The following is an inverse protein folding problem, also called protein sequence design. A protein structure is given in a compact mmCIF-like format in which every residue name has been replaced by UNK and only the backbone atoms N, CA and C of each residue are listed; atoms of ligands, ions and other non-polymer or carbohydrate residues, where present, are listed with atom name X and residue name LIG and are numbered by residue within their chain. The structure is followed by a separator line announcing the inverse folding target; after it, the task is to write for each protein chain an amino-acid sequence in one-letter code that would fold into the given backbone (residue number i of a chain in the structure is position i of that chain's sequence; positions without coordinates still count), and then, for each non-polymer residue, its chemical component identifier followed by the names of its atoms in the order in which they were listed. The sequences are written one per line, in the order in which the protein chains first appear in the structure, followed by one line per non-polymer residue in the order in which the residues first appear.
data_IF_046426108456
#
_entry.id   IF_046426108456
#
_cell.length_a   1.000
_cell.length_b   1.000
_cell.length_c   1.000
_cell.angle_alpha   90.00
_cell.angle_beta   90.00
_cell.angle_gamma   90.00
#
_symmetry.space_group_name_H-M   'P 1'
#
loop_
_entity.id
_entity.type
_entity.pdbx_description
1 polymer ?
#
# COMPACT_ATOMS: atom_id res chain seq x y z
N UNK A 1 8.81 -6.45 -15.97
CA UNK A 1 8.33 -5.83 -15.36
C UNK A 1 7.38 -6.22 -14.14
N UNK A 2 7.11 -4.55 -13.32
CA UNK A 2 6.90 -4.35 -12.00
C UNK A 2 5.13 -4.33 -11.94
N UNK A 3 4.47 -4.85 -11.06
CA UNK A 3 3.33 -5.25 -10.78
C UNK A 3 2.42 -3.39 -10.84
N UNK A 4 3.40 -2.72 -10.33
CA UNK A 4 3.34 -1.19 -10.27
C UNK A 4 2.95 -1.10 -12.14
N UNK A 5 3.77 -0.98 -12.53
CA UNK A 5 3.67 -0.72 -13.64
C UNK A 5 2.81 -1.15 -14.94
N UNK A 6 2.78 -3.07 -14.62
CA UNK A 6 1.29 -3.63 -15.48
C UNK A 6 0.20 -2.92 -15.23
N UNK A 7 -0.43 -2.62 -12.99
CA UNK A 7 -1.35 -2.14 -13.40
C UNK A 7 -1.47 -0.36 -13.92
N UNK A 8 -0.33 0.27 -13.74
CA UNK A 8 -0.41 1.56 -14.51
C UNK A 8 -1.06 1.59 -15.72
N UNK A 9 -0.52 0.26 -17.09
CA UNK A 9 -0.88 0.40 -18.24
C UNK A 9 -2.38 -0.26 -17.86
N UNK A 10 -3.01 -1.22 -17.29
CA UNK A 10 -3.85 -1.00 -17.02
C UNK A 10 -4.62 -0.09 -16.67
N UNK A 11 -4.64 0.76 -16.07
CA UNK A 11 -5.64 1.73 -15.87
C UNK A 11 -5.52 2.91 -17.02
N UNK A 12 -4.41 2.83 -17.98
CA UNK A 12 -4.17 3.67 -18.92
C UNK A 12 -5.12 3.11 -20.29
N UNK A 13 -5.57 2.09 -20.05
CA UNK A 13 -6.09 0.58 -21.03
C UNK A 13 -7.71 0.93 -20.75
N UNK A 14 -8.15 1.59 -19.64
CA UNK A 14 -9.40 1.70 -18.94
C UNK A 14 -10.03 0.75 -18.32
N UNK A 15 -9.10 0.33 -17.49
CA UNK A 15 -9.26 -0.51 -16.25
C UNK A 15 -9.95 -0.10 -15.18
N UNK A 16 -11.07 -0.52 -14.55
CA UNK A 16 -12.20 0.30 -13.81
C UNK A 16 -11.75 0.10 -12.39
N UNK A 17 -11.99 0.57 -11.22
CA UNK A 17 -12.09 0.51 -9.90
C UNK A 17 -11.93 -0.64 -9.23
N UNK A 18 -10.85 -1.19 -8.53
CA UNK A 18 -10.71 -2.28 -7.76
C UNK A 18 -10.39 -3.39 -9.06
N UNK A 19 -9.74 -3.61 -10.39
CA UNK A 19 -8.70 -4.04 -11.00
C UNK A 19 -7.35 -3.70 -10.39
N UNK A 20 -6.53 -5.36 -10.05
CA UNK A 20 -5.74 -4.95 -9.55
C UNK A 20 -4.84 -6.26 -10.31
N UNK A 21 -3.74 -5.97 -10.29
CA UNK A 21 -2.27 -6.86 -10.64
C UNK A 21 -1.82 -7.46 -9.53
N UNK A 22 -1.15 -8.76 -8.92
CA UNK A 22 -0.30 -8.93 -7.95
C UNK A 22 1.07 -10.09 -8.59
N UNK A 23 1.64 -10.17 -7.44
CA UNK A 23 2.79 -10.86 -8.17
C UNK A 23 2.91 -11.98 -6.49
N UNK A 24 3.05 -13.14 -6.16
CA UNK A 24 3.75 -14.33 -5.66
C UNK A 24 5.04 -13.88 -5.36
N UNK A 25 5.84 -14.44 -4.32
CA UNK A 25 7.19 -14.52 -4.52
C UNK A 25 7.01 -15.90 -5.16
N UNK A 26 7.93 -15.99 -6.11
CA UNK A 26 8.35 -17.18 -6.98
C UNK A 26 9.65 -17.77 -5.53
N UNK A 27 8.89 -19.01 -5.03
CA UNK A 27 10.11 -19.45 -3.96
C UNK A 27 10.85 -20.00 -5.15
N UNK A 28 11.56 -20.11 -5.32
CA UNK A 28 13.17 -20.38 -5.92
C UNK A 28 14.09 -20.63 -5.32
N UNK A 29 14.88 -22.19 -5.12
CA UNK A 29 15.51 -22.88 -4.55
C UNK A 29 16.71 -21.85 -4.45
N UNK A 30 16.94 -21.69 -3.30
CA UNK A 30 18.25 -21.09 -2.66
C UNK A 30 19.29 -21.61 -3.86
N UNK A 31 20.23 -20.93 -5.32
CA UNK A 31 20.94 -21.07 -5.19
C UNK A 31 21.96 -20.07 -4.44
N UNK A 32 23.10 -20.82 -4.22
CA UNK A 32 24.27 -20.15 -2.59
C UNK A 32 24.60 -18.80 -3.04
N UNK A 33 24.86 -17.71 -2.42
CA UNK A 33 25.38 -16.77 -2.66
C UNK A 33 26.86 -17.08 -2.86
N UNK A 34 27.25 -16.08 -3.81
CA UNK A 34 28.38 -15.91 -4.52
C UNK A 34 28.95 -14.77 -3.76
N UNK A 35 29.95 -15.15 -3.14
CA UNK A 35 30.65 -13.63 -2.48
C UNK A 35 31.29 -13.13 -3.52
N UNK A 36 31.45 -12.03 -3.54
CA UNK A 36 32.14 -11.01 -3.72
C UNK A 36 31.84 -9.77 -3.89
N UNK A 37 31.82 -8.57 -2.93
CA UNK A 37 31.98 -7.21 -3.61
C UNK A 37 31.97 -6.07 -2.58
N UNK A 38 32.43 -5.62 -1.64
CA UNK A 38 32.23 -4.72 -0.95
C UNK A 38 32.23 -3.20 -1.65
N UNK A 39 31.17 -2.29 -2.24
CA UNK A 39 31.67 -1.03 -1.49
C UNK A 39 30.87 0.13 -0.93
N UNK A 40 31.54 1.32 -0.72
CA UNK A 40 30.87 1.99 0.64
C UNK A 40 29.89 2.77 -0.22
N UNK A 41 29.00 3.49 0.24
CA UNK A 41 28.84 4.95 0.55
C UNK A 41 27.43 4.92 -0.48
N UNK A 42 26.62 6.05 0.83
CA UNK A 42 25.35 6.51 0.37
C UNK A 42 24.17 6.65 1.43
N UNK A 43 23.51 7.40 2.08
CA UNK A 43 22.46 7.49 2.76
C UNK A 43 21.89 7.15 1.83
N UNK A 44 20.80 5.61 2.21
CA UNK A 44 19.66 5.85 1.44
C UNK A 44 18.74 5.75 2.81
N UNK A 45 17.15 6.52 2.18
CA UNK A 45 16.16 6.61 2.89
C UNK A 45 15.73 5.26 3.61
N UNK A 46 15.23 5.08 4.43
CA UNK A 46 15.14 4.12 5.97
C UNK A 46 13.58 3.58 5.21
N UNK A 47 13.26 3.01 3.87
CA UNK A 47 12.11 2.33 3.26
C UNK A 47 12.83 1.40 2.41
N UNK A 48 13.58 0.52 3.00
CA UNK A 48 13.24 -0.80 2.56
C UNK A 48 13.22 -2.08 3.82
N UNK A 49 11.95 -2.73 3.36
CA UNK A 49 12.01 -3.85 3.53
C UNK A 49 12.99 -4.63 4.16
N UNK A 50 13.00 -5.45 5.33
CA UNK A 50 14.18 -5.88 5.69
C UNK A 50 14.46 -7.46 4.83
N UNK A 51 15.60 -7.50 4.66
CA UNK A 51 16.04 -8.37 3.30
C UNK A 51 15.99 -9.67 4.12
N UNK A 52 14.55 -10.33 4.49
CA UNK A 52 14.32 -12.13 4.06
C UNK A 52 14.82 -12.33 2.42
N UNK A 53 15.79 -13.00 2.31
CA UNK A 53 16.06 -13.42 1.04
C UNK A 53 14.57 -13.82 -0.10
N UNK A 54 13.33 -13.50 0.40
CA UNK A 54 12.21 -14.22 -0.96
C UNK A 54 12.33 -12.31 -0.98
N UNK A 55 11.49 -12.40 -2.04
CA UNK A 55 10.42 -11.21 -2.79
C UNK A 55 9.32 -11.29 -2.08
N UNK A 56 9.19 -9.72 -1.87
CA UNK A 56 7.60 -9.62 -0.98
C UNK A 56 6.70 -9.73 -1.68
N UNK A 57 5.33 -10.29 -1.19
CA UNK A 57 4.01 -9.96 -1.61
C UNK A 57 4.05 -9.19 -2.47
N UNK A 58 3.55 -8.80 -3.93
CA UNK A 58 3.38 -7.34 -4.55
C UNK A 58 1.28 -7.39 -4.98
N UNK A 59 0.59 -6.25 -4.88
CA UNK A 59 -0.34 -5.89 -5.35
C UNK A 59 -0.27 -4.66 -5.32
N UNK A 60 -1.18 -4.37 -6.81
CA UNK A 60 -1.37 -3.31 -7.29
C UNK A 60 -2.49 -2.84 -8.18
N UNK A 61 -3.43 -2.02 -7.28
CA UNK A 61 -4.94 -2.01 -6.99
C UNK A 61 -5.42 -0.46 -7.75
N UNK A 62 -6.02 -0.39 -9.28
CA UNK A 62 -6.45 0.87 -10.05
C UNK A 62 -7.35 0.92 -9.14
N UNK A 63 -7.73 2.98 -8.78
CA UNK A 63 -8.45 3.06 -8.03
C UNK A 63 -9.01 4.85 -9.05
N UNK A 64 -10.72 4.51 -9.52
CA UNK A 64 -10.60 5.88 -10.36
C UNK A 64 -10.86 6.74 -9.57
N UNK A 65 -10.35 8.09 -8.94
CA UNK A 65 -10.41 8.92 -8.49
C UNK A 65 -11.82 10.31 -9.10
N UNK A 66 -12.86 10.15 -8.43
CA UNK A 66 -13.60 11.01 -7.99
C UNK A 66 -13.44 12.45 -7.56
N UNK A 67 -12.26 12.82 -7.28
CA UNK A 67 -11.88 14.12 -6.14
C UNK A 67 -11.22 15.19 -7.30
N UNK A 68 -11.05 16.27 -6.51
CA UNK A 68 -10.07 17.43 -7.46
C UNK A 68 -8.31 17.04 -7.20
N UNK A 69 -7.62 17.21 -7.72
CA UNK A 69 -6.01 16.59 -8.56
C UNK A 69 -5.22 17.40 -6.87
N UNK A 70 -5.69 18.28 -6.29
CA UNK A 70 -5.12 18.72 -4.79
C UNK A 70 -5.02 17.85 -3.77
N UNK A 71 -6.33 16.92 -4.21
CA UNK A 71 -6.42 15.71 -3.23
C UNK A 71 -6.10 14.48 -3.46
N UNK A 72 -4.97 14.08 -4.62
CA UNK A 72 -4.30 13.05 -5.10
C UNK A 72 -3.23 12.92 -3.94
N UNK A 73 -2.66 13.66 -3.71
CA UNK A 73 -1.24 12.94 -2.51
C UNK A 73 -1.76 12.63 -1.55
N UNK A 74 -3.13 12.64 -1.11
CA UNK A 74 -3.45 11.96 0.29
C UNK A 74 -3.71 10.41 0.19
N UNK A 75 -3.80 10.22 -1.19
CA UNK A 75 -4.79 8.85 -1.26
C UNK A 75 -3.71 7.71 -0.68
N UNK A 76 -2.46 7.81 -0.24
CA UNK A 76 -1.13 6.96 -0.22
C UNK A 76 -1.36 6.99 1.53
N UNK A 77 -1.54 8.16 2.09
CA UNK A 77 -2.07 7.87 3.78
C UNK A 77 -3.53 7.37 4.18
N UNK A 78 -4.66 8.02 3.07
CA UNK A 78 -5.78 7.33 3.29
C UNK A 78 -5.72 5.64 3.34
N UNK A 79 -5.01 5.48 2.36
CA UNK A 79 -4.59 3.61 2.19
C UNK A 79 -3.81 2.86 3.29
N UNK A 80 -3.25 3.86 3.84
CA UNK A 80 -2.16 3.27 5.49
C UNK A 80 -3.29 3.34 6.58
N UNK A 81 -3.79 4.74 6.50
CA UNK A 81 -4.89 4.34 7.65
C UNK A 81 -5.52 3.31 7.90
N UNK A 82 -6.46 3.11 6.54
CA UNK A 82 -7.55 2.39 6.48
C UNK A 82 -6.87 0.94 6.53
N UNK A 83 -5.40 0.42 5.87
CA UNK A 83 -4.83 -0.94 6.41
C UNK A 83 -4.46 -1.21 7.78
N UNK A 84 -4.25 -0.15 8.14
CA UNK A 84 -3.47 0.14 9.76
C UNK A 84 -4.95 -0.34 10.37
N UNK A 85 -5.97 0.52 10.02
CA UNK A 85 -7.18 -0.09 11.21
C UNK A 85 -7.68 -1.03 11.34
N UNK A 86 -7.70 -1.73 9.76
CA UNK A 86 -8.04 -3.21 9.66
C UNK A 86 -7.12 -4.02 10.70
N UNK A 87 -5.68 -3.51 10.80
CA UNK A 87 -4.89 -4.88 10.78
C UNK A 87 -4.57 -4.58 12.38
N UNK A 88 -5.25 -3.99 12.59
CA UNK A 88 -4.96 -3.16 14.21
C UNK A 88 -6.00 -3.63 15.30
N UNK A 89 -7.30 -3.85 14.42
CA UNK A 89 -8.52 -4.84 15.04
C UNK A 89 -8.10 -6.28 15.06
N UNK A 90 -6.88 -6.79 14.23
CA UNK A 90 -6.72 -7.97 14.15
C UNK A 90 -5.35 -7.86 15.62
N UNK A 91 -4.27 -6.99 15.57
CA UNK A 91 -3.30 -6.85 16.88
C UNK A 91 -3.53 -5.36 16.56
N UNK A 92 -2.69 -5.11 17.95
CA UNK A 92 -2.69 -3.49 18.32
C UNK A 92 -1.16 -3.50 18.20
N UNK A 93 0.00 -4.54 17.92
CA UNK A 93 1.10 -4.10 17.72
C UNK A 93 1.44 -3.43 16.09
N UNK A 94 0.06 -3.27 15.24
CA UNK A 94 0.74 -2.75 13.96
C UNK A 94 0.12 -1.17 13.91
N UNK A 95 1.20 -0.30 13.89
CA UNK A 95 1.14 0.92 12.96
C UNK A 95 1.61 1.68 11.71
N UNK A 96 1.67 2.80 11.30
CA UNK A 96 2.31 3.46 10.66
C UNK A 96 3.50 4.06 10.95
N UNK A 97 4.63 3.28 9.69
CA UNK A 97 5.62 4.47 10.15
C UNK A 97 5.70 5.45 9.04
N UNK A 98 6.46 6.66 9.15
CA UNK A 98 6.43 7.69 8.24
C UNK A 98 6.82 7.28 6.71
N UNK A 99 6.56 8.01 5.57
CA UNK A 99 5.54 8.44 5.72
C UNK A 99 4.24 7.63 5.84
N UNK A 100 3.88 6.65 5.32
CA UNK A 100 2.65 5.68 4.93
C UNK A 100 3.15 4.46 4.67
N UNK A 101 4.32 3.70 5.48
CA UNK A 101 4.31 2.33 5.66
C UNK A 101 3.85 1.96 6.32
N UNK A 102 3.37 0.58 6.45
CA UNK A 102 2.64 -0.03 7.94
C UNK A 102 3.93 -1.06 8.55
N UNK A 103 4.29 -0.40 9.86
CA UNK A 103 4.82 -1.39 10.52
C UNK A 103 4.45 -2.70 11.95
N UNK A 104 4.97 -3.68 12.01
CA UNK A 104 4.84 -4.67 13.39
C UNK A 104 5.53 -4.70 14.08
N UNK A 105 5.69 -3.99 15.30
CA UNK A 105 6.58 -4.12 16.45
C UNK A 105 8.03 -2.95 15.75
N UNK A 106 7.69 -1.93 15.62
CA UNK A 106 8.85 -1.52 14.67
C UNK A 106 9.38 -1.92 13.64
N UNK A 107 8.78 -3.05 13.63
CA UNK A 107 9.37 -3.45 11.93
C UNK A 107 8.32 -3.18 10.44
N UNK A 108 9.04 -2.43 9.69
CA UNK A 108 8.07 -2.17 8.31
C UNK A 108 7.96 -3.90 7.45
N UNK A 109 6.38 -3.73 7.66
CA UNK A 109 6.09 -4.95 7.06
C UNK A 109 5.40 -4.68 5.83
N UNK A 110 5.04 -3.87 5.39
CA UNK A 110 4.55 -3.69 4.36
C UNK A 110 5.27 -2.09 3.75
N UNK A 111 4.99 -1.70 2.22
CA UNK A 111 5.51 -0.56 1.50
C UNK A 111 4.22 -0.05 0.74
N UNK A 112 3.84 1.33 0.86
CA UNK A 112 2.51 1.79 -0.20
C UNK A 112 3.24 2.70 -0.69
N UNK A 113 2.86 2.85 -1.98
CA UNK A 113 3.03 3.65 -3.03
C UNK A 113 2.03 3.86 -3.59
N UNK A 114 1.79 5.42 -4.28
CA UNK A 114 0.81 5.33 -5.33
C UNK A 114 1.16 6.30 -6.27
N UNK A 115 0.73 5.88 -7.48
CA UNK A 115 1.01 6.58 -8.66
C UNK A 115 -0.06 7.09 -9.16
N UNK A 116 -0.77 8.22 -9.31
CA UNK A 116 -1.58 8.80 -10.37
C UNK A 116 -1.64 9.47 -11.81
N UNK A 117 -2.32 9.34 -12.32
CA UNK A 117 -2.07 9.48 -14.12
C UNK A 117 -3.87 9.96 -14.12
N UNK A 118 -3.98 10.36 -15.60
CA UNK A 118 -5.46 10.81 -16.21
C UNK A 118 -5.35 10.00 -17.22
N UNK A 119 -6.08 9.46 -17.54
CA UNK A 119 -6.54 9.35 -18.55
C UNK A 119 -8.47 8.72 -18.88
N UNK A 120 -9.17 9.49 -19.67
CA UNK A 120 -10.82 9.18 -19.21
C UNK A 120 -10.92 9.56 -17.79
N UNK A 121 -10.35 10.57 -17.09
CA UNK A 121 -10.43 10.49 -16.04
C UNK A 121 -9.28 10.58 -15.42
N UNK A 122 -9.58 10.93 -13.46
CA UNK A 122 -8.24 10.99 -12.64
C UNK A 122 -8.16 9.35 -12.29
N UNK A 123 -6.94 9.39 -12.05
CA UNK A 123 -6.96 7.56 -11.32
C UNK A 123 -5.82 7.47 -10.96
N UNK A 124 -5.79 6.56 -9.33
CA UNK A 124 -4.22 6.16 -8.97
C UNK A 124 -4.21 4.61 -8.86
N UNK A 125 -2.85 4.41 -9.41
CA UNK A 125 -2.45 3.02 -8.83
C UNK A 125 -1.68 2.51 -7.41
N UNK A 126 -2.43 2.13 -6.50
CA UNK A 126 -1.82 1.71 -5.28
C UNK A 126 -0.91 1.11 -5.33
N UNK A 127 0.26 0.43 -4.97
CA UNK A 127 1.06 -0.77 -4.64
C UNK A 127 1.28 -1.03 -3.79
N UNK A 128 1.22 -1.85 -2.94
CA UNK A 128 1.60 -2.15 -1.66
C UNK A 128 2.75 -3.46 -1.91
N UNK A 129 3.63 -3.83 -1.22
CA UNK A 129 4.27 -4.29 -0.97
C UNK A 129 5.09 -5.09 0.45
N UNK A 130 4.33 -6.12 0.60
CA UNK A 130 4.27 -6.51 2.19
C UNK A 130 4.98 -7.95 2.25
N UNK A 131 5.50 -8.34 3.63
CA UNK A 131 5.57 -9.78 3.94
C UNK A 131 4.44 -10.69 3.81
N UNK A 132 4.09 -11.68 3.46
CA UNK A 132 2.89 -11.76 3.20
C UNK A 132 2.45 -13.09 4.58
N UNK A 133 3.44 -13.25 5.10
CA UNK A 133 3.16 -14.11 6.32
C UNK A 133 2.29 -13.00 7.65
N UNK A 134 2.69 -12.13 8.08
CA UNK A 134 1.89 -11.37 8.76
C UNK A 134 0.59 -10.47 7.88
N UNK A 135 0.58 -10.84 7.03
CA UNK A 135 -0.81 -9.95 5.96
C UNK A 135 -1.96 -11.30 6.11
N UNK A 136 -1.15 -12.59 5.59
CA UNK A 136 -1.95 -13.90 5.36
C UNK A 136 -2.52 -13.91 6.80
N UNK A 137 -2.08 -13.79 8.09
CA UNK A 137 -1.74 -14.13 9.48
C UNK A 137 -3.19 -12.98 9.88
N UNK A 138 -3.17 -11.65 9.44
CA UNK A 138 -3.97 -10.67 10.41
C UNK A 138 -5.40 -11.09 9.70
N UNK A 139 -5.38 -11.16 8.17
CA UNK A 139 -6.71 -11.49 6.79
C UNK A 139 -7.09 -12.56 7.12
N UNK A 140 -6.60 -13.65 7.58
CA UNK A 140 -7.36 -14.76 8.39
C UNK A 140 -7.24 -15.86 6.64
N UNK A 141 -6.15 -15.66 5.87
CA UNK A 141 -6.63 -16.50 4.77
C UNK A 141 -5.61 -17.52 4.28
N UNK A 142 -5.33 -18.13 5.90
CA UNK A 142 -4.67 -19.07 5.19
C UNK A 142 -3.47 -19.42 4.17
N UNK A 143 -2.61 -18.94 4.17
CA UNK A 143 -1.37 -19.37 2.41
C UNK A 143 -1.70 -18.99 1.35
N UNK A 144 -2.89 -17.97 1.05
CA UNK A 144 -3.79 -17.78 0.11
C UNK A 144 -3.59 -16.43 -0.26
N UNK A 145 -2.78 -16.65 -1.27
CA UNK A 145 -1.97 -15.33 -1.86
C UNK A 145 -3.03 -14.73 -2.51
N UNK A 146 -3.81 -15.11 -3.23
CA UNK A 146 -5.17 -14.90 -4.31
C UNK A 146 -6.02 -14.20 -3.98
N UNK A 147 -5.99 -14.66 -2.68
CA UNK A 147 -7.62 -14.42 -1.52
C UNK A 147 -6.95 -12.70 -0.83
N UNK A 148 -5.87 -12.82 -0.69
CA UNK A 148 -4.98 -11.65 0.38
C UNK A 148 -4.68 -10.58 -0.63
N UNK A 149 -4.15 -11.29 -2.12
CA UNK A 149 -4.85 -9.55 -2.94
C UNK A 149 -6.19 -9.23 -3.24
N UNK A 150 -7.07 -9.82 -3.22
CA UNK A 150 -8.48 -9.26 -3.50
C UNK A 150 -8.84 -8.90 -2.31
N UNK A 151 -8.44 -9.25 -0.74
CA UNK A 151 -8.90 -8.40 -0.13
C UNK A 151 -8.09 -7.34 0.82
N UNK A 152 -7.17 -7.07 0.28
CA UNK A 152 -6.12 -6.02 -0.10
C UNK A 152 -6.68 -4.76 -0.59
N UNK A 153 -6.90 -5.63 -1.69
CA UNK A 153 -7.25 -4.57 -2.95
C UNK A 153 -8.63 -4.01 -2.79
N UNK A 154 -9.49 -4.74 -2.34
CA UNK A 154 -10.89 -4.60 -1.40
C UNK A 154 -10.86 -3.01 -0.87
N UNK A 155 -10.07 -3.37 0.51
CA UNK A 155 -9.90 -2.37 1.30
C UNK A 155 -9.17 -1.15 1.12
N UNK A 156 -8.17 -0.91 -0.16
CA UNK A 156 -7.80 -0.22 -0.96
C UNK A 156 -8.91 0.42 -1.42
N UNK A 157 -9.77 0.00 -2.07
CA UNK A 157 -10.97 0.53 -2.75
C UNK A 157 -11.99 1.18 -1.48
N UNK A 158 -12.02 0.09 -0.32
CA UNK A 158 -13.24 0.94 0.44
C UNK A 158 -12.70 2.24 1.29
N UNK A 159 -11.25 2.13 1.65
CA UNK A 159 -10.46 3.43 2.56
C UNK A 159 -10.73 4.22 1.23
N UNK A 160 -10.39 4.54 -0.26
CA UNK A 160 -10.41 5.85 -0.69
C UNK A 160 -11.70 6.31 -1.20
N UNK A 161 -12.99 4.73 -0.95
CA UNK A 161 -14.18 5.37 -1.51
C UNK A 161 -14.95 6.28 -0.49
N UNK A 162 -14.55 5.55 0.80
CA UNK A 162 -15.02 6.12 2.17
C UNK A 162 -14.56 7.92 2.16
N UNK A 163 -13.30 7.78 1.94
CA UNK A 163 -12.35 9.43 1.78
C UNK A 163 -13.12 10.31 1.20
N UNK A 164 -13.34 10.04 -0.26
CA UNK A 164 -13.85 10.25 -1.21
C UNK A 164 -14.90 11.37 -1.04
N UNK A 165 -16.09 10.19 -0.09
CA UNK A 165 -17.37 10.69 0.45
C UNK A 165 -17.22 11.69 1.28
N UNK A 166 -16.10 11.79 2.53
CA UNK A 166 -15.74 12.91 3.38
C UNK A 166 -15.32 14.09 2.36
N UNK A 167 -14.39 13.89 1.58
CA UNK A 167 -14.28 15.03 0.89
C UNK A 167 -15.04 15.99 -0.14
N UNK A 168 -16.17 15.12 -0.72
CA UNK A 168 -17.20 15.25 -1.52
C UNK A 168 -18.42 16.05 -0.35
N UNK A 169 -18.52 16.13 0.65
CA UNK A 169 -19.39 16.43 1.69
C UNK A 169 -18.67 17.34 2.55
N UNK A 170 -17.60 17.83 2.34
CA UNK A 170 -16.72 19.00 3.06
C UNK A 170 -17.27 20.23 2.42
N UNK A 171 -16.86 21.38 3.47
CA UNK A 171 -17.41 22.78 3.13
C UNK A 171 -16.10 23.50 2.39
N UNK A 172 -14.82 22.95 3.01
CA UNK A 172 -13.37 23.65 3.17
C UNK A 172 -12.52 22.07 2.52
N UNK A 173 -11.34 22.65 2.11
CA UNK A 173 -10.44 22.18 1.56
C UNK A 173 -9.39 21.27 2.62
N UNK A 174 -9.37 21.92 3.85
CA UNK A 174 -8.56 21.77 4.88
C UNK A 174 -9.51 20.94 5.88
N UNK A 175 -10.52 20.65 6.07
CA UNK A 175 -11.21 19.41 6.50
C UNK A 175 -11.09 17.88 6.67
N UNK A 176 -11.36 17.56 5.18
CA UNK A 176 -10.84 16.57 4.95
C UNK A 176 -9.47 15.62 5.47
N UNK A 177 -8.61 16.61 4.81
CA UNK A 177 -6.72 16.84 5.07
C UNK A 177 -6.25 16.57 7.07
N UNK A 178 -7.37 17.68 7.66
CA UNK A 178 -7.04 17.79 9.19
C UNK A 178 -7.71 16.14 9.62
N UNK A 179 -8.83 15.60 9.42
CA UNK A 179 -9.33 14.56 10.05
C UNK A 179 -8.03 13.02 9.41
N UNK A 180 -7.68 13.12 8.15
CA UNK A 180 -6.87 11.93 7.89
C UNK A 180 -5.72 12.64 9.12
N UNK A 181 -4.97 13.90 9.07
CA UNK A 181 -3.50 13.61 9.98
C UNK A 181 -4.03 13.37 11.12
N UNK A 182 -5.28 13.67 11.79
CA UNK A 182 -5.60 13.45 12.97
C UNK A 182 -5.89 12.05 13.60
N UNK A 183 -6.48 10.83 12.60
CA UNK A 183 -6.08 9.99 12.82
C UNK A 183 -5.05 8.81 12.25
N UNK A 184 -3.99 10.02 11.43
CA UNK A 184 -2.91 9.40 11.11
C UNK A 184 -2.06 9.50 12.25
N UNK A 185 -1.88 10.03 12.86
CA UNK A 185 -0.48 10.95 14.58
C UNK A 185 -1.00 9.63 15.34
N UNK A 186 -2.71 9.41 15.37
CA UNK A 186 -2.73 8.40 16.63
C UNK A 186 -2.30 6.96 16.57
N UNK A 187 -1.86 6.53 15.02
CA UNK A 187 -1.38 5.68 14.47
C UNK A 187 0.00 5.48 14.16
N UNK A 188 1.03 6.42 14.47
CA UNK A 188 2.05 6.48 14.87
C UNK A 188 2.56 5.95 15.79
N UNK A 189 3.64 5.00 15.86
CA UNK A 189 4.30 4.78 17.73
C UNK A 189 4.90 5.59 17.89
N UNK A 190 4.98 6.04 19.05
CA UNK A 190 5.43 6.77 19.82
C UNK A 190 6.94 6.71 19.78
#
# INVERSE_FOLDING_TARGET
MGVAQEALELARGGAQTGEFVFRVPDVQEAAAPDQDECSESACAPASALPSSGEKPFEVATVVRLGVSMPYVPAVPYVVALGLCQFLRAADENFGICWPYDICYKDQVVASIKATAGYQEGMFAVVSIAADSEELCSAFDVADNTELLANKVSELVVQSVSVWEQQVKRARSFAGPIALILSDYFDMVPL
#
